data_IF_665715723698
#
_entry.id   IF_665715723698
#
_cell.length_a   1.000
_cell.length_b   1.000
_cell.length_c   1.000
_cell.angle_alpha   90.00
_cell.angle_beta   90.00
_cell.angle_gamma   90.00
#
_symmetry.space_group_name_H-M   'P 1'
#
loop_
_entity.id
_entity.type
_entity.pdbx_description
1 polymer ?
#
# COMPACT_ATOMS: atom_id res chain seq x y z
N UNK A 1 -23.85 -3.02 -1.78
CA UNK A 1 -25.17 -2.42 -0.57
C UNK A 1 -26.23 -2.51 -1.21
N UNK A 2 -27.20 -3.01 -1.14
CA UNK A 2 -28.54 -3.03 -2.40
C UNK A 2 -30.29 -2.69 -1.03
N UNK A 3 -29.93 -2.44 0.03
CA UNK A 3 -30.93 -1.58 0.89
C UNK A 3 -30.37 -0.70 1.21
N UNK A 4 -29.89 0.45 1.13
CA UNK A 4 -29.25 1.27 1.75
C UNK A 4 -28.82 1.74 3.32
N UNK A 5 -28.68 0.82 3.69
CA UNK A 5 -28.59 0.57 5.25
C UNK A 5 -27.04 -0.04 5.08
N UNK A 6 -26.06 0.68 6.08
CA UNK A 6 -24.28 0.91 6.01
C UNK A 6 -24.32 -0.48 6.80
N UNK A 7 -23.10 -1.41 6.16
CA UNK A 7 -23.13 -2.82 6.68
C UNK A 7 -22.23 -2.61 7.29
N UNK A 8 -21.91 -2.66 8.23
CA UNK A 8 -20.14 -2.46 8.83
C UNK A 8 -19.27 -3.21 8.17
N UNK A 9 -18.26 -2.68 6.78
CA UNK A 9 -17.14 -3.34 6.50
C UNK A 9 -16.22 -3.15 7.45
N UNK A 10 -15.13 -3.95 7.21
CA UNK A 10 -13.90 -4.52 7.50
C UNK A 10 -13.22 -4.83 6.28
N UNK A 11 -11.63 -4.47 6.58
CA UNK A 11 -10.39 -4.75 5.40
C UNK A 11 -9.45 -5.53 6.47
N UNK A 12 -9.51 -6.70 5.61
CA UNK A 12 -8.71 -8.07 6.17
C UNK A 12 -7.47 -7.33 5.46
N UNK A 13 -6.18 -7.65 6.26
CA UNK A 13 -4.74 -8.23 6.17
C UNK A 13 -3.92 -9.22 6.24
N UNK A 14 -3.71 -9.80 5.14
CA UNK A 14 -3.17 -11.24 4.88
C UNK A 14 -1.99 -11.09 4.94
N UNK A 15 -0.85 -12.01 5.55
CA UNK A 15 0.43 -12.20 5.61
C UNK A 15 0.47 -13.97 6.19
N UNK A 16 1.33 -14.25 6.69
CA UNK A 16 1.53 -15.08 7.67
C UNK A 16 0.88 -15.26 9.11
N UNK A 17 0.29 -13.73 8.97
CA UNK A 17 -1.00 -13.79 9.76
C UNK A 17 -1.88 -12.75 9.53
N UNK A 18 -3.26 -13.03 10.34
CA UNK A 18 -4.24 -11.71 9.38
C UNK A 18 -4.38 -10.86 10.74
N UNK A 19 -4.85 -10.03 10.57
CA UNK A 19 -5.61 -8.77 11.31
C UNK A 19 -6.64 -8.21 10.57
N UNK A 20 -7.72 -7.60 11.50
CA UNK A 20 -9.01 -6.96 10.62
C UNK A 20 -9.18 -6.15 11.23
N UNK A 21 -9.39 -5.07 10.29
CA UNK A 21 -9.48 -3.40 10.34
C UNK A 21 -10.65 -2.68 9.72
N UNK A 22 -11.07 -1.70 11.13
CA UNK A 22 -12.18 -0.75 10.56
C UNK A 22 -11.94 0.32 9.80
N UNK A 23 -11.17 0.27 8.93
CA UNK A 23 -10.24 1.56 8.55
C UNK A 23 -10.55 1.08 6.56
N UNK A 24 -10.89 2.12 5.98
CA UNK A 24 -11.37 2.80 4.58
C UNK A 24 -10.06 1.89 3.68
N UNK A 25 -8.95 2.29 3.72
CA UNK A 25 -7.87 2.67 3.18
C UNK A 25 -6.56 1.56 3.59
N UNK A 26 -6.37 0.60 2.32
CA UNK A 26 -5.05 -0.23 2.64
C UNK A 26 -3.56 0.37 3.80
N UNK A 27 -3.65 1.53 2.77
CA UNK A 27 -2.29 2.65 3.60
C UNK A 27 -2.45 2.53 5.22
N UNK A 28 -3.56 3.09 5.87
CA UNK A 28 -3.93 3.04 6.95
C UNK A 28 -3.82 1.82 7.83
N UNK A 29 -3.82 0.87 7.12
CA UNK A 29 -4.06 -0.37 8.20
C UNK A 29 -1.45 -1.01 7.92
N UNK A 30 -1.35 -0.65 6.79
CA UNK A 30 -0.10 -1.38 7.51
C UNK A 30 0.60 -1.25 8.80
N UNK A 31 1.03 -0.09 9.39
CA UNK A 31 1.50 -0.26 10.49
C UNK A 31 1.04 -0.39 11.87
N UNK A 32 -0.77 -0.49 11.81
CA UNK A 32 -0.90 -1.45 12.79
C UNK A 32 -1.31 -2.78 12.71
N UNK A 33 -0.62 -3.52 11.12
CA UNK A 33 -0.72 -4.55 11.20
C UNK A 33 0.15 -5.58 11.99
N UNK A 34 1.63 -4.45 11.22
CA UNK A 34 2.85 -4.88 11.80
C UNK A 34 2.90 -4.67 12.91
N UNK A 35 2.68 -3.96 13.79
CA UNK A 35 2.95 -3.48 15.25
C UNK A 35 2.21 -5.03 16.24
N UNK A 36 0.96 -5.43 15.27
CA UNK A 36 0.31 -6.61 15.42
C UNK A 36 1.39 -7.81 15.69
N UNK A 37 2.00 -7.68 14.26
CA UNK A 37 2.74 -8.87 14.36
C UNK A 37 4.02 -8.86 14.81
N UNK A 38 4.57 -8.03 15.54
CA UNK A 38 5.57 -7.51 16.42
C UNK A 38 5.15 -8.73 17.72
N UNK A 39 4.12 -8.13 18.25
CA UNK A 39 3.59 -8.47 19.60
C UNK A 39 3.20 -10.23 19.43
N UNK A 40 2.93 -10.86 18.19
CA UNK A 40 2.65 -12.25 18.16
C UNK A 40 3.57 -13.12 18.31
N UNK A 41 4.68 -12.35 18.73
CA UNK A 41 5.54 -13.74 19.27
C UNK A 41 6.48 -14.21 18.02
N UNK A 42 6.17 -14.15 16.97
CA UNK A 42 6.55 -14.91 15.58
C UNK A 42 7.90 -13.86 14.67
N UNK A 43 8.81 -14.71 14.28
CA UNK A 43 9.35 -14.06 13.66
C UNK A 43 9.52 -12.83 12.83
N UNK A 44 10.22 -12.00 13.18
CA UNK A 44 9.96 -10.67 11.97
C UNK A 44 10.70 -10.87 10.85
N UNK A 45 9.56 -10.93 9.36
CA UNK A 45 10.17 -11.34 7.95
C UNK A 45 11.38 -9.61 8.11
N UNK A 46 12.43 -10.73 7.20
CA UNK A 46 13.15 -9.90 6.93
C UNK A 46 13.03 -8.79 5.71
N UNK A 47 11.72 -8.73 4.76
CA UNK A 47 11.24 -8.00 3.63
C UNK A 47 10.15 -8.12 3.87
N UNK A 48 9.67 -6.87 3.95
CA UNK A 48 7.85 -7.01 3.74
C UNK A 48 7.92 -6.06 2.31
N UNK A 49 7.03 -7.15 1.43
CA UNK A 49 6.23 -6.98 0.95
C UNK A 49 4.71 -6.81 0.45
N UNK A 50 4.24 -5.49 -0.36
CA UNK A 50 3.09 -5.04 -0.34
C UNK A 50 2.94 -4.68 -1.60
N UNK A 51 1.35 -4.29 -1.96
CA UNK A 51 1.06 -3.74 -3.31
C UNK A 51 1.12 -2.46 -3.35
N UNK A 52 0.65 -1.72 -4.18
CA UNK A 52 0.87 -0.23 -4.42
C UNK A 52 -0.03 0.12 -3.32
N UNK A 53 -1.00 -0.20 -3.14
CA UNK A 53 -1.83 1.04 -2.02
C UNK A 53 -1.24 0.73 -0.44
N UNK A 54 -0.19 0.75 -0.12
CA UNK A 54 0.32 0.44 0.76
C UNK A 54 1.29 1.61 0.77
N UNK A 55 1.67 2.13 -0.51
CA UNK A 55 2.89 2.99 -0.87
C UNK A 55 2.55 4.28 -0.56
N UNK A 56 2.78 4.48 0.13
CA UNK A 56 2.63 5.81 0.99
C UNK A 56 3.66 6.35 1.75
N UNK A 57 3.88 7.60 1.91
CA UNK A 57 5.29 8.26 2.78
C UNK A 57 5.28 7.88 4.11
N UNK A 58 4.10 7.88 5.14
CA UNK A 58 3.80 6.83 6.10
C UNK A 58 4.53 5.69 6.65
N UNK A 59 3.96 5.11 5.34
CA UNK A 59 4.21 3.63 5.19
C UNK A 59 6.38 3.32 4.44
N UNK A 60 6.36 4.44 4.54
CA UNK A 60 8.27 4.42 3.65
C UNK A 60 9.16 4.81 4.82
N UNK A 61 8.40 5.81 5.70
CA UNK A 61 8.96 6.52 6.91
C UNK A 61 8.97 5.39 7.91
N UNK A 62 7.91 3.97 8.07
CA UNK A 62 7.75 3.17 9.44
C UNK A 62 8.66 2.15 8.83
N UNK A 63 8.67 1.70 7.72
CA UNK A 63 9.15 0.30 7.20
C UNK A 63 10.55 0.15 6.04
N UNK A 64 11.04 1.67 5.95
CA UNK A 64 12.15 2.31 5.01
C UNK A 64 12.65 1.16 4.39
N UNK A 65 13.80 0.42 4.79
CA UNK A 65 14.63 -0.49 4.19
C UNK A 65 13.95 -1.76 4.18
N UNK A 66 13.12 -2.07 5.37
CA UNK A 66 12.63 -3.37 5.34
C UNK A 66 11.63 -3.54 4.07
N UNK A 67 10.77 -2.55 3.62
CA UNK A 67 9.64 -2.83 2.88
C UNK A 67 9.77 -2.72 1.09
N UNK A 68 9.67 -3.44 0.27
CA UNK A 68 9.05 -3.35 -0.69
C UNK A 68 8.00 -3.11 -1.12
N UNK A 69 7.96 -1.62 -1.55
CA UNK A 69 6.69 -1.20 -1.90
C UNK A 69 6.38 -0.59 -3.07
N UNK A 70 6.04 -0.50 -4.28
CA UNK A 70 5.67 0.42 -5.22
C UNK A 70 5.13 1.43 -4.71
N UNK A 71 5.25 2.92 -5.38
CA UNK A 71 4.38 4.16 -5.22
C UNK A 71 2.82 3.50 -6.52
N UNK A 72 2.04 4.60 -5.75
CA UNK A 72 0.78 4.43 -6.39
C UNK A 72 1.42 4.09 -7.96
N UNK A 73 1.88 5.27 -8.22
CA UNK A 73 2.18 5.84 -10.00
C UNK A 73 2.74 4.77 -10.58
N UNK A 74 4.13 4.41 -10.19
CA UNK A 74 5.13 3.76 -10.18
C UNK A 74 4.77 2.45 -11.76
N UNK A 75 3.36 1.49 -11.77
CA UNK A 75 2.85 0.97 -12.39
C UNK A 75 2.74 1.85 -14.17
N UNK A 76 1.81 2.95 -13.28
CA UNK A 76 1.61 3.65 -14.67
C UNK A 76 2.95 4.55 -15.53
N UNK A 77 3.45 4.85 -14.54
CA UNK A 77 4.92 5.66 -15.41
C UNK A 77 5.81 4.54 -16.15
N UNK A 78 5.84 3.50 -16.18
CA UNK A 78 6.32 2.33 -17.24
C UNK A 78 5.05 2.24 -18.68
N UNK A 79 4.15 2.84 -18.63
CA UNK A 79 3.15 2.95 -19.69
C UNK A 79 4.17 3.30 -20.57
N UNK A 80 3.60 3.27 -22.16
CA UNK A 80 4.31 4.00 -23.52
C UNK A 80 3.68 5.68 -23.33
N UNK A 81 2.23 5.39 -23.46
CA UNK A 81 1.69 6.76 -23.09
C UNK A 81 2.32 7.81 -22.24
N UNK A 82 2.48 7.29 -20.69
CA UNK A 82 3.08 8.22 -19.73
C UNK A 82 4.21 8.33 -19.91
N UNK A 83 5.53 7.89 -21.00
CA UNK A 83 7.00 8.12 -21.30
C UNK A 83 6.83 8.62 -21.98
N UNK A 84 5.52 8.72 -23.26
CA UNK A 84 5.26 9.54 -24.05
C UNK A 84 5.07 11.19 -23.56
N UNK A 85 4.46 11.12 -22.88
CA UNK A 85 3.76 12.24 -22.24
C UNK A 85 4.77 13.35 -21.60
N UNK A 86 5.75 12.29 -20.45
CA UNK A 86 6.56 12.82 -20.08
C UNK A 86 7.80 13.72 -20.72
N UNK A 87 8.36 12.74 -21.77
CA UNK A 87 9.07 13.21 -22.56
C UNK A 87 7.90 14.97 -23.49
N UNK A 88 7.26 14.30 -24.27
CA UNK A 88 6.66 15.26 -24.35
C UNK A 88 6.84 17.05 -23.42
N UNK A 89 6.65 16.41 -22.49
CA UNK A 89 7.16 17.89 -21.23
C UNK A 89 7.91 18.68 -20.78
N UNK A 90 9.05 17.63 -21.42
CA UNK A 90 10.60 17.68 -20.54
C UNK A 90 10.64 18.42 -22.32
N UNK A 91 10.43 18.49 -23.39
CA UNK A 91 11.08 18.73 -24.49
C UNK A 91 9.55 20.23 -24.32
N UNK A 92 9.23 20.99 -23.36
CA UNK A 92 8.52 21.77 -23.51
C UNK A 92 7.10 21.69 -24.78
N UNK A 93 6.76 20.94 -25.39
CA UNK A 93 5.84 20.43 -26.47
C UNK A 93 4.49 20.32 -25.62
N UNK A 94 3.85 21.19 -26.01
CA UNK A 94 1.78 20.84 -25.32
C UNK A 94 1.32 19.45 -25.60
#
# INVERSE_FOLDING_TARGET
MKNGRLKPGYNVQIGTEYTIHQRLTDTRCFTPHLEKLKTSGLPKPKRMIADAGYGGEANYLYAHEEALIPYNTMRKEETRAYKKYTECRQLGIP
#
